data_IF_865675826429
#
_entry.id   IF_865675826429
#
_cell.length_a   1.000
_cell.length_b   1.000
_cell.length_c   1.000
_cell.angle_alpha   90.00
_cell.angle_beta   90.00
_cell.angle_gamma   90.00
#
_symmetry.space_group_name_H-M   'P 1'
#
loop_
_entity.id
_entity.type
_entity.pdbx_description
1 polymer ?
#
# COMPACT_ATOMS: atom_id res chain seq x y z
N UNK A 1 17.61 -11.83 19.59
CA UNK A 1 17.71 -10.35 20.99
C UNK A 1 16.86 -11.53 21.42
N UNK A 2 17.03 -11.67 22.72
CA UNK A 2 15.68 -11.96 23.81
C UNK A 2 15.40 -10.80 24.30
N UNK A 3 14.14 -10.15 24.11
CA UNK A 3 13.69 -9.27 24.83
C UNK A 3 12.84 -9.97 26.15
N UNK A 4 13.20 -9.78 27.40
CA UNK A 4 12.97 -10.36 28.36
C UNK A 4 12.01 -9.11 29.23
N UNK A 5 10.67 -9.55 28.84
CA UNK A 5 9.53 -8.60 29.28
C UNK A 5 9.63 -9.29 31.20
N UNK A 6 9.46 -8.14 32.33
CA UNK A 6 8.74 -7.96 33.57
C UNK A 6 7.39 -8.61 34.01
N UNK A 7 6.68 -8.44 32.70
CA UNK A 7 5.14 -8.74 32.07
C UNK A 7 5.16 -9.98 31.58
N UNK A 8 4.56 -11.40 32.25
CA UNK A 8 4.08 -12.87 31.42
C UNK A 8 2.84 -12.83 30.17
N UNK A 9 2.05 -11.40 30.34
CA UNK A 9 1.05 -12.02 29.38
C UNK A 9 0.43 -10.27 28.94
N UNK A 10 -0.08 -10.47 27.83
CA UNK A 10 -0.38 -9.00 27.23
C UNK A 10 -1.92 -9.91 26.81
N UNK A 11 -3.13 -8.67 26.39
CA UNK A 11 -3.85 -8.57 25.66
C UNK A 11 -4.17 -7.74 24.85
N UNK A 12 -3.85 -8.66 23.53
CA UNK A 12 -3.58 -7.83 22.12
C UNK A 12 -5.07 -7.98 21.31
N UNK A 13 -5.36 -6.08 20.72
CA UNK A 13 -6.31 -6.26 20.24
C UNK A 13 -5.75 -5.87 18.43
N UNK A 14 -6.31 -7.15 17.44
CA UNK A 14 -6.10 -7.04 15.68
C UNK A 14 -7.37 -7.06 14.91
N UNK A 15 -7.03 -5.95 13.72
CA UNK A 15 -7.93 -5.78 12.83
C UNK A 15 -8.29 -6.73 12.26
N UNK A 16 -9.36 -6.79 10.95
CA UNK A 16 -9.35 -7.78 9.89
C UNK A 16 -8.44 -8.59 9.55
N UNK A 17 -7.14 -7.68 9.11
CA UNK A 17 -6.45 -8.22 8.56
C UNK A 17 -5.03 -9.36 9.13
N UNK A 18 -5.55 -9.06 10.27
CA UNK A 18 -4.69 -9.50 11.83
C UNK A 18 -3.64 -9.00 12.03
N UNK A 19 -3.48 -7.43 11.61
CA UNK A 19 -2.73 -6.64 12.38
C UNK A 19 -3.16 -6.05 13.41
N UNK A 20 -2.06 -6.22 14.52
CA UNK A 20 -2.10 -5.42 15.94
C UNK A 20 -2.51 -4.18 16.15
N UNK A 21 -3.52 -3.80 16.39
CA UNK A 21 -3.99 -2.13 16.32
C UNK A 21 -3.92 -1.44 17.97
N UNK A 22 -3.19 -2.37 18.79
CA UNK A 22 -3.33 -2.35 20.25
C UNK A 22 -3.32 -3.46 21.32
N UNK A 23 -1.88 -3.52 22.26
CA UNK A 23 -1.96 -4.26 23.23
C UNK A 23 -2.01 -3.58 24.60
N UNK A 24 -2.92 -4.03 25.77
CA UNK A 24 -2.80 -3.66 27.00
C UNK A 24 -1.93 -4.99 28.02
N UNK A 25 -1.03 -4.80 28.97
CA UNK A 25 -0.92 -5.65 29.75
C UNK A 25 -1.30 -6.14 30.41
N UNK A 26 -1.25 -7.77 30.89
CA UNK A 26 -2.27 -8.75 31.23
C UNK A 26 -1.11 -9.06 32.32
N UNK A 27 -2.12 -9.04 33.90
CA UNK A 27 -1.19 -10.25 34.86
C UNK A 27 -1.91 -11.10 34.73
N UNK A 28 -2.48 -12.22 34.15
CA UNK A 28 -3.60 -13.13 33.88
C UNK A 28 -3.67 -13.71 32.37
N UNK A 29 -3.23 -15.13 32.48
CA UNK A 29 -3.52 -15.70 31.50
C UNK A 29 -4.34 -16.20 30.94
N UNK A 30 -4.31 -16.55 29.10
CA UNK A 30 -5.74 -17.23 28.74
C UNK A 30 -6.52 -18.17 29.86
N UNK A 31 -6.12 -18.99 30.69
CA UNK A 31 -6.99 -19.67 31.44
C UNK A 31 -7.26 -19.50 32.71
N UNK A 32 -7.29 -18.11 33.42
CA UNK A 32 -7.62 -17.32 34.00
C UNK A 32 -9.22 -17.02 34.17
N UNK A 33 -9.54 -17.35 35.52
CA UNK A 33 -11.03 -16.74 35.40
C UNK A 33 -11.65 -15.34 35.27
N UNK A 34 -10.60 -14.50 34.83
CA UNK A 34 -11.03 -12.93 34.59
C UNK A 34 -10.88 -13.06 33.39
N UNK A 35 -10.56 -13.94 32.66
CA UNK A 35 -9.87 -14.00 31.10
C UNK A 35 -10.66 -12.97 30.34
N UNK A 36 -11.81 -13.44 30.64
CA UNK A 36 -13.38 -12.89 29.98
C UNK A 36 -13.48 -11.39 29.94
N UNK A 37 -12.81 -11.10 31.31
CA UNK A 37 -13.09 -9.63 31.50
C UNK A 37 -12.45 -8.92 30.92
N UNK A 38 -11.46 -9.11 31.18
CA UNK A 38 -9.83 -8.35 30.61
C UNK A 38 -10.29 -8.07 29.05
N UNK A 39 -10.40 -9.46 28.05
CA UNK A 39 -10.74 -9.42 26.85
C UNK A 39 -11.76 -8.15 26.65
N UNK A 40 -12.36 -8.26 27.07
CA UNK A 40 -14.16 -7.17 26.83
C UNK A 40 -13.38 -5.84 27.43
N UNK A 41 -12.86 -5.80 28.33
CA UNK A 41 -12.08 -4.59 28.61
C UNK A 41 -11.80 -3.73 27.34
N UNK A 42 -10.40 -4.59 26.95
CA UNK A 42 -9.21 -4.09 25.84
C UNK A 42 -10.21 -3.86 24.53
N UNK A 43 -11.47 -4.85 24.47
CA UNK A 43 -12.20 -4.91 22.84
C UNK A 43 -13.41 -3.61 23.28
N UNK A 44 -13.46 -2.86 24.68
CA UNK A 44 -14.25 -1.59 24.78
C UNK A 44 -13.35 -0.24 24.24
N UNK A 45 -12.04 -0.78 24.67
CA UNK A 45 -10.78 0.47 23.80
C UNK A 45 -10.15 0.60 22.33
N UNK A 46 -10.95 -0.71 21.60
CA UNK A 46 -10.46 -0.81 20.41
C UNK A 46 -11.70 -1.79 19.84
N UNK A 47 -12.41 -0.29 19.74
CA UNK A 47 -13.81 -1.14 19.14
C UNK A 47 -14.10 -1.67 17.36
N UNK A 48 -12.64 -1.15 16.95
CA UNK A 48 -12.33 -1.98 15.47
C UNK A 48 -11.86 -2.64 15.28
N UNK A 49 -11.17 -3.33 16.73
CA UNK A 49 -10.46 -4.88 16.60
C UNK A 49 -11.62 -5.91 16.19
N UNK A 50 -11.21 -6.66 15.37
CA UNK A 50 -11.57 -8.32 15.06
C UNK A 50 -11.78 -9.10 15.77
N UNK A 51 -10.66 -9.37 16.52
CA UNK A 51 -10.37 -10.02 17.61
C UNK A 51 -9.56 -9.20 18.67
N UNK A 52 -9.75 -9.76 19.67
CA UNK A 52 -8.87 -9.47 21.41
C UNK A 52 -8.58 -10.64 21.70
N UNK A 53 -7.29 -11.06 22.25
CA UNK A 53 -6.69 -12.04 22.50
C UNK A 53 -6.04 -11.90 23.82
N UNK A 54 -5.57 -12.68 24.88
CA UNK A 54 -4.65 -12.61 25.67
C UNK A 54 -3.30 -13.79 24.84
N UNK A 55 -2.13 -13.52 25.30
CA UNK A 55 -0.88 -13.95 24.88
C UNK A 55 0.47 -13.42 25.71
N UNK A 56 0.76 -14.58 25.25
CA UNK A 56 2.18 -14.08 26.32
C UNK A 56 3.53 -13.60 25.51
N UNK A 57 4.31 -12.82 26.62
CA UNK A 57 5.09 -12.38 26.24
C UNK A 57 6.08 -12.49 24.80
N UNK A 58 6.21 -13.79 24.92
CA UNK A 58 6.85 -14.14 23.78
C UNK A 58 6.47 -13.85 22.80
N UNK A 59 4.78 -14.10 22.23
CA UNK A 59 3.90 -14.27 21.30
C UNK A 59 3.89 -12.58 20.74
N UNK A 60 4.21 -11.91 22.09
CA UNK A 60 3.90 -10.38 22.15
C UNK A 60 5.27 -9.90 21.39
N UNK A 61 6.39 -9.78 21.87
CA UNK A 61 7.73 -9.70 21.15
C UNK A 61 7.63 -10.22 19.25
N UNK A 62 6.57 -11.25 19.09
CA UNK A 62 6.98 -11.51 17.82
C UNK A 62 5.63 -10.24 16.87
N UNK A 63 4.64 -10.22 17.30
CA UNK A 63 3.84 -8.82 16.72
C UNK A 63 4.49 -7.93 16.95
N UNK A 64 5.30 -7.25 17.88
CA UNK A 64 6.55 -5.94 17.97
C UNK A 64 7.36 -6.43 16.56
N UNK A 65 7.68 -7.07 16.36
CA UNK A 65 8.85 -7.82 15.24
C UNK A 65 8.33 -7.71 13.94
N UNK A 66 6.76 -7.53 13.88
CA UNK A 66 6.50 -6.91 12.81
C UNK A 66 5.71 -8.09 11.97
N UNK A 67 5.18 -9.22 12.78
CA UNK A 67 4.31 -10.30 12.56
C UNK A 67 2.84 -9.89 12.21
N UNK A 68 1.88 -10.63 12.31
CA UNK A 68 0.93 -10.90 11.77
C UNK A 68 -0.07 -12.06 12.20
N UNK A 69 -1.26 -12.04 12.86
CA UNK A 69 -2.02 -12.95 13.45
C UNK A 69 -2.79 -13.43 12.17
N UNK A 70 -2.08 -14.61 11.95
CA UNK A 70 -3.56 -15.47 11.46
C UNK A 70 -4.37 -15.28 11.85
N UNK A 71 -5.70 -15.19 10.72
CA UNK A 71 -6.86 -15.31 10.90
C UNK A 71 -7.77 -16.42 11.18
N UNK A 72 -7.13 -17.53 10.62
CA UNK A 72 -7.29 -19.06 10.53
C UNK A 72 -7.01 -19.43 11.97
N UNK A 73 -5.96 -19.82 12.12
CA UNK A 73 -5.31 -20.59 13.20
C UNK A 73 -4.61 -19.96 14.35
N UNK A 74 -4.74 -18.53 14.66
CA UNK A 74 -4.64 -17.78 15.81
C UNK A 74 -2.77 -17.16 15.84
N UNK A 75 -2.19 -17.95 15.12
CA UNK A 75 -0.46 -17.80 15.44
C UNK A 75 0.13 -16.73 14.94
N UNK A 76 0.69 -16.64 15.35
CA UNK A 76 1.77 -14.88 14.46
C UNK A 76 2.62 -16.19 13.10
N UNK A 77 2.34 -15.25 11.99
CA UNK A 77 3.11 -15.05 10.92
C UNK A 77 3.93 -13.94 10.52
N UNK A 78 4.95 -14.09 9.90
CA UNK A 78 5.51 -12.98 8.93
C UNK A 78 4.62 -12.21 8.09
N UNK A 79 4.37 -11.35 8.23
CA UNK A 79 3.44 -10.52 6.89
C UNK A 79 4.50 -10.43 5.86
N UNK A 80 3.96 -10.82 4.55
CA UNK A 80 3.95 -10.52 3.35
C UNK A 80 3.04 -9.42 2.70
N UNK A 81 3.43 -8.64 2.34
CA UNK A 81 3.29 -7.40 1.92
C UNK A 81 2.21 -8.02 0.98
N UNK A 82 1.06 -7.82 0.64
CA UNK A 82 1.02 -7.76 -0.94
C UNK A 82 1.65 -7.23 -2.29
N UNK A 83 1.62 -8.37 -2.74
CA UNK A 83 2.51 -7.81 -4.39
C UNK A 83 1.77 -7.39 -5.02
N UNK A 84 1.52 -5.84 -5.93
CA UNK A 84 1.10 -4.99 -6.45
C UNK A 84 0.14 -6.11 -7.64
N UNK A 85 -1.40 -5.84 -7.39
CA UNK A 85 -1.84 -6.22 -9.02
C UNK A 85 -1.44 -5.83 -9.97
N UNK A 86 -1.63 -6.83 -10.99
CA UNK A 86 -1.33 -6.61 -12.71
C UNK A 86 -2.31 -5.20 -12.90
N UNK A 87 -2.84 -4.92 -12.60
CA UNK A 87 -3.66 -3.95 -12.63
C UNK A 87 -2.85 -2.80 -12.55
N UNK A 88 -2.73 -2.87 -11.00
CA UNK A 88 -1.57 -1.71 -10.53
C UNK A 88 -0.08 -1.60 -11.16
N UNK A 89 0.33 -2.87 -11.14
CA UNK A 89 1.42 -2.96 -12.48
C UNK A 89 1.39 -2.00 -13.51
N UNK A 90 0.60 -2.24 -14.09
CA UNK A 90 0.14 -1.67 -15.77
C UNK A 90 -0.29 0.24 -15.40
N UNK A 91 -0.97 0.51 -14.25
CA UNK A 91 -1.10 1.99 -13.95
C UNK A 91 0.28 2.30 -13.58
N UNK A 92 0.98 1.91 -12.80
CA UNK A 92 2.61 2.42 -12.38
C UNK A 92 3.45 2.62 -14.09
N UNK A 93 3.60 1.59 -14.78
CA UNK A 93 4.18 1.61 -16.15
C UNK A 93 3.64 2.79 -16.86
N UNK A 94 2.19 2.91 -16.87
CA UNK A 94 1.20 3.98 -17.17
C UNK A 94 2.09 5.44 -17.32
N UNK A 95 1.68 5.67 -15.63
CA UNK A 95 2.33 6.51 -15.28
C UNK A 95 3.92 7.00 -15.72
N UNK A 96 4.13 6.16 -15.83
CA UNK A 96 5.98 6.29 -16.18
C UNK A 96 6.47 6.81 -17.48
N UNK A 97 5.22 6.22 -18.54
CA UNK A 97 5.03 6.48 -19.56
C UNK A 97 4.51 8.11 -20.02
N UNK A 98 3.54 8.50 -19.61
CA UNK A 98 2.89 9.99 -19.04
C UNK A 98 4.14 10.84 -18.84
N UNK A 99 4.33 10.49 -17.56
CA UNK A 99 5.27 11.00 -17.31
C UNK A 99 6.77 11.46 -18.56
N UNK A 100 7.00 10.73 -18.95
CA UNK A 100 7.79 11.39 -20.35
C UNK A 100 7.56 11.69 -21.36
N UNK A 101 6.27 11.79 -22.03
CA UNK A 101 5.76 12.09 -22.85
C UNK A 101 5.00 13.44 -22.48
N UNK A 102 4.65 13.61 -21.36
CA UNK A 102 4.10 14.63 -21.06
C UNK A 102 4.44 16.31 -21.33
N UNK A 103 6.02 16.15 -21.31
CA UNK A 103 6.35 17.60 -20.97
C UNK A 103 6.93 17.49 -22.75
N UNK A 104 7.38 17.02 -23.45
CA UNK A 104 7.33 16.73 -24.92
C UNK A 104 6.32 17.39 -25.20
N UNK A 105 5.32 16.84 -25.36
CA UNK A 105 3.98 17.44 -25.80
C UNK A 105 3.19 18.65 -25.49
N UNK A 106 3.79 18.92 -24.15
CA UNK A 106 3.90 20.64 -23.61
C UNK A 106 4.20 21.37 -24.52
N UNK A 107 5.66 21.40 -24.33
CA UNK A 107 6.20 21.88 -25.33
C UNK A 107 6.19 21.99 -26.81
N UNK A 108 5.79 20.86 -27.55
CA UNK A 108 5.43 21.13 -28.97
C UNK A 108 4.20 22.34 -28.84
N UNK A 109 3.20 21.74 -28.30
CA UNK A 109 1.84 22.62 -28.44
C UNK A 109 1.90 24.12 -27.92
N UNK A 110 2.72 24.39 -27.07
CA UNK A 110 3.40 25.99 -27.18
C UNK A 110 4.37 26.61 -28.06
N UNK A 111 5.35 25.66 -28.80
CA UNK A 111 5.74 25.92 -30.18
C UNK A 111 4.72 26.24 -31.15
N UNK A 112 3.36 25.20 -31.72
CA UNK A 112 3.06 24.91 -32.65
C UNK A 112 1.92 26.19 -32.10
N UNK A 113 1.74 26.89 -31.06
CA UNK A 113 0.56 27.97 -30.56
C UNK A 113 1.28 29.49 -30.90
N UNK A 114 2.88 29.31 -31.06
CA UNK A 114 3.79 30.14 -31.03
C UNK A 114 3.85 30.52 -32.67
N UNK A 115 4.52 29.73 -33.33
CA UNK A 115 4.02 29.26 -35.17
C UNK A 115 3.46 30.04 -35.54
N UNK A 116 1.74 29.53 -35.03
CA UNK A 116 0.84 29.86 -35.31
C UNK A 116 0.44 31.53 -35.33
N UNK A 117 0.60 32.02 -34.50
CA UNK A 117 0.55 33.27 -33.56
C UNK A 117 1.31 34.30 -34.53
N UNK A 118 2.39 33.89 -35.21
CA UNK A 118 3.39 34.17 -36.09
C UNK A 118 2.83 34.11 -37.31
N UNK A 119 1.45 33.64 -37.63
CA UNK A 119 1.22 33.19 -38.99
C UNK A 119 2.58 32.59 -39.93
N UNK A 120 3.43 31.56 -39.54
CA UNK A 120 4.68 30.77 -39.70
C UNK A 120 3.89 29.60 -40.28
N UNK A 121 3.62 29.26 -41.48
CA UNK A 121 2.84 28.56 -42.17
C UNK A 121 3.85 27.22 -42.01
N UNK A 122 4.61 27.41 -42.61
CA UNK A 122 5.83 25.91 -42.97
C UNK A 122 6.38 25.52 -41.12
N UNK A 123 6.53 26.21 -40.25
CA UNK A 123 6.71 25.52 -39.01
C UNK A 123 5.58 25.02 -38.52
N UNK A 124 4.67 25.44 -38.89
CA UNK A 124 3.11 24.78 -38.27
C UNK A 124 3.30 23.34 -38.99
N UNK A 125 3.08 23.36 -40.24
CA UNK A 125 3.47 22.17 -40.83
C UNK A 125 4.29 20.97 -40.09
N UNK A 126 5.86 21.61 -39.91
CA UNK A 126 6.71 20.64 -39.82
C UNK A 126 6.37 20.04 -37.98
N UNK A 127 5.46 20.80 -37.12
CA UNK A 127 5.48 20.94 -35.52
C UNK A 127 3.93 20.05 -35.57
N UNK A 128 3.35 20.27 -36.35
CA UNK A 128 2.11 19.41 -36.77
C UNK A 128 2.62 17.57 -36.87
N UNK A 129 3.28 17.60 -37.80
CA UNK A 129 4.34 16.22 -38.20
C UNK A 129 4.88 15.76 -36.78
N UNK A 130 5.09 16.68 -36.34
CA UNK A 130 6.15 15.94 -35.09
C UNK A 130 5.77 15.49 -34.22
N UNK A 131 4.18 16.63 -33.85
CA UNK A 131 3.35 16.00 -32.74
C UNK A 131 2.50 14.90 -33.00
N UNK A 132 2.42 14.47 -34.30
CA UNK A 132 1.65 13.43 -34.95
C UNK A 132 2.63 12.18 -34.55
N UNK A 133 4.02 12.17 -35.03
CA UNK A 133 4.72 11.04 -34.68
C UNK A 133 5.22 10.79 -33.69
N UNK A 134 5.17 11.57 -32.31
CA UNK A 134 5.51 11.63 -30.84
C UNK A 134 4.20 11.45 -30.12
N UNK A 135 2.48 11.35 -30.66
CA UNK A 135 1.64 11.09 -30.24
C UNK A 135 1.45 9.34 -30.61
N UNK A 136 1.64 9.16 -31.71
CA UNK A 136 2.11 7.58 -31.89
C UNK A 136 3.13 6.70 -31.55
N UNK A 137 3.90 7.38 -30.97
CA UNK A 137 4.94 6.60 -30.32
C UNK A 137 4.78 6.87 -28.51
N UNK A 138 3.81 7.45 -28.18
CA UNK A 138 3.23 7.53 -26.97
C UNK A 138 2.65 6.40 -27.08
N UNK A 139 1.63 6.34 -28.53
CA UNK A 139 0.38 5.50 -27.78
C UNK A 139 0.80 3.88 -27.85
N UNK A 140 2.06 3.89 -29.09
CA UNK A 140 2.65 2.16 -29.05
C UNK A 140 2.85 1.91 -27.90
N UNK A 141 3.55 2.71 -26.68
CA UNK A 141 4.03 2.26 -25.65
C UNK A 141 2.88 1.73 -24.46
N UNK A 142 2.08 2.56 -24.65
CA UNK A 142 0.61 2.05 -23.58
C UNK A 142 0.16 1.60 -24.28
N UNK A 143 -0.48 0.85 -25.47
CA UNK A 143 -0.52 -0.29 -26.19
C UNK A 143 0.35 -1.64 -25.55
N UNK A 144 2.05 -1.54 -25.32
CA UNK A 144 2.25 -2.24 -24.97
C UNK A 144 2.50 -2.98 -24.02
N UNK A 145 2.32 -1.65 -22.95
CA UNK A 145 1.86 -2.22 -21.65
C UNK A 145 0.00 -3.22 -20.91
N UNK A 146 -0.42 -2.94 -21.86
CA UNK A 146 -1.36 -3.43 -22.32
C UNK A 146 -1.55 -4.90 -22.65
N UNK A 147 -0.85 -5.35 -23.70
CA UNK A 147 -0.66 -6.35 -24.68
C UNK A 147 0.35 -7.52 -23.79
N UNK A 148 1.16 -6.60 -22.88
CA UNK A 148 2.37 -7.44 -21.98
C UNK A 148 1.62 -7.74 -20.51
#
# INVERSE_FOLDING_TARGET
MSFASNVNYYVCAFDSTGKRIGCDISSFGSDDGKAADIVTNVKSKFPSAAIVEIVTANIYNQYLAGYVRDMTTGKPIEYVAPEPTAAEKKASQADVVAAKYEPQITELKDALATATLAGDTATVTELQTEYTALMAAYTAELEAINNG
#
